data_IF_990883203298
#
_entry.id   IF_990883203298
#
_cell.length_a   1.000
_cell.length_b   1.000
_cell.length_c   1.000
_cell.angle_alpha   90.00
_cell.angle_beta   90.00
_cell.angle_gamma   90.00
#
_symmetry.space_group_name_H-M   'P 1'
#
loop_
_entity.id
_entity.type
_entity.pdbx_description
1 polymer ?
#
# COMPACT_ATOMS: atom_id res chain seq x y z
N UNK A 1 -11.89 -38.20 32.65
CA UNK A 1 -10.90 -39.05 31.74
C UNK A 1 -10.78 -38.65 30.53
N UNK A 2 -9.74 -37.44 30.30
CA UNK A 2 -9.66 -37.41 28.92
C UNK A 2 -8.38 -37.87 28.48
N UNK A 3 -9.18 -38.70 26.90
CA UNK A 3 -8.15 -38.86 25.98
C UNK A 3 -7.63 -37.44 25.24
N UNK A 4 -6.29 -37.64 25.01
CA UNK A 4 -5.61 -36.73 24.35
C UNK A 4 -5.00 -37.61 23.34
N UNK A 5 -5.79 -37.40 21.81
CA UNK A 5 -5.37 -37.86 20.70
C UNK A 5 -4.39 -36.77 20.32
N UNK A 6 -2.82 -37.04 20.31
CA UNK A 6 -1.52 -36.58 19.13
C UNK A 6 -2.05 -36.23 17.87
N UNK A 7 -1.18 -35.19 17.43
CA UNK A 7 -1.57 -34.84 16.12
C UNK A 7 -0.45 -35.53 15.40
N UNK A 8 -1.10 -37.19 14.06
CA UNK A 8 0.35 -36.98 13.62
C UNK A 8 0.89 -36.50 12.83
N UNK A 9 2.62 -35.94 12.59
CA UNK A 9 3.17 -35.39 11.83
C UNK A 9 3.57 -36.33 10.53
N UNK A 10 3.15 -35.67 9.74
CA UNK A 10 3.85 -35.97 8.01
C UNK A 10 4.85 -35.96 7.57
N UNK A 11 5.44 -36.13 6.95
CA UNK A 11 6.94 -35.87 6.57
C UNK A 11 6.21 -34.44 5.18
N UNK A 12 7.02 -33.71 5.09
CA UNK A 12 7.04 -32.83 4.22
C UNK A 12 7.96 -33.13 3.08
N UNK A 13 7.58 -33.78 1.65
CA UNK A 13 8.45 -34.12 0.76
C UNK A 13 8.40 -32.77 -0.21
N UNK A 14 9.99 -33.02 -0.37
CA UNK A 14 10.44 -31.78 -0.65
C UNK A 14 10.78 -31.74 -2.34
N UNK A 15 9.53 -31.60 -2.50
CA UNK A 15 10.14 -31.24 -4.48
C UNK A 15 10.90 -30.43 -4.62
N UNK A 16 11.62 -31.10 -5.25
CA UNK A 16 13.12 -30.89 -5.54
C UNK A 16 12.39 -29.52 -7.36
N UNK A 17 12.28 -28.85 -6.90
CA UNK A 17 12.22 -27.92 -8.09
C UNK A 17 13.02 -27.55 -9.63
N UNK A 18 13.34 -28.49 -10.60
CA UNK A 18 13.80 -28.18 -11.75
C UNK A 18 14.55 -26.64 -11.92
N UNK A 19 15.78 -26.57 -11.97
CA UNK A 19 16.10 -25.23 -11.87
C UNK A 19 16.26 -24.58 -13.40
N UNK A 20 15.97 -23.43 -13.61
CA UNK A 20 15.35 -23.21 -15.51
C UNK A 20 16.69 -22.91 -15.83
N UNK A 21 17.02 -23.84 -17.04
CA UNK A 21 18.55 -23.61 -17.25
C UNK A 21 18.13 -22.23 -18.04
N UNK A 22 19.45 -21.05 -17.95
CA UNK A 22 19.57 -20.07 -18.62
C UNK A 22 19.61 -20.62 -20.09
N UNK A 23 18.97 -19.31 -20.83
CA UNK A 23 19.39 -19.14 -22.38
C UNK A 23 20.96 -19.14 -22.34
N UNK A 24 21.17 -19.48 -23.75
CA UNK A 24 22.74 -19.17 -24.08
C UNK A 24 23.16 -17.72 -24.27
N UNK A 25 24.06 -17.52 -23.71
CA UNK A 25 24.74 -15.84 -23.88
C UNK A 25 24.94 -15.90 -25.47
N UNK A 26 24.02 -15.37 -26.40
CA UNK A 26 23.83 -15.12 -27.84
C UNK A 26 24.89 -13.24 -27.81
N UNK A 27 26.14 -13.66 -28.04
CA UNK A 27 27.51 -12.29 -28.15
C UNK A 27 26.61 -11.32 -29.16
N UNK A 28 26.95 -9.90 -28.35
CA UNK A 28 27.72 -8.91 -28.99
C UNK A 28 27.50 -9.05 -30.03
N UNK A 29 26.32 -7.48 -30.42
CA UNK A 29 26.71 -6.85 -31.14
C UNK A 29 26.91 -5.46 -31.04
N UNK A 30 28.27 -5.06 -30.72
CA UNK A 30 28.53 -3.54 -30.40
C UNK A 30 27.75 -2.38 -31.07
N UNK A 31 27.34 -1.35 -31.42
CA UNK A 31 26.42 -0.64 -31.45
C UNK A 31 27.40 0.45 -30.76
N UNK A 32 28.09 0.88 -31.98
CA UNK A 32 28.99 1.78 -31.26
C UNK A 32 28.26 3.56 -31.71
N UNK A 33 27.65 3.60 -30.47
CA UNK A 33 26.64 5.05 -30.93
C UNK A 33 28.33 6.26 -29.66
N UNK A 34 28.27 6.62 -30.80
CA UNK A 34 29.21 7.50 -30.59
C UNK A 34 28.89 8.82 -29.67
N UNK A 35 29.16 9.41 -28.82
CA UNK A 35 28.94 10.38 -27.59
C UNK A 35 29.53 11.58 -28.98
N UNK A 36 28.84 11.91 -29.13
CA UNK A 36 28.63 13.81 -29.96
C UNK A 36 28.92 14.57 -29.30
N UNK A 37 29.81 15.61 -28.75
CA UNK A 37 29.92 16.60 -27.90
C UNK A 37 29.46 17.69 -28.54
N UNK A 38 29.01 18.38 -26.82
CA UNK A 38 28.94 19.74 -27.04
C UNK A 38 28.07 20.75 -27.81
N UNK A 39 27.37 21.13 -27.34
CA UNK A 39 26.34 22.41 -28.12
C UNK A 39 25.79 23.48 -26.99
N UNK A 40 25.41 24.79 -27.20
CA UNK A 40 25.47 25.13 -26.35
C UNK A 40 23.88 25.72 -25.67
N UNK A 41 23.60 26.27 -24.53
CA UNK A 41 22.74 26.96 -23.92
C UNK A 41 22.00 28.42 -24.67
N UNK A 42 20.70 27.87 -25.00
CA UNK A 42 19.96 29.22 -26.10
C UNK A 42 19.14 29.38 -24.77
N UNK A 43 18.57 30.38 -24.40
CA UNK A 43 17.73 31.00 -24.05
C UNK A 43 16.54 31.61 -25.06
N UNK A 44 15.44 31.45 -24.44
CA UNK A 44 14.46 32.37 -24.88
C UNK A 44 13.55 31.94 -26.63
N UNK A 45 12.34 31.37 -26.20
CA UNK A 45 11.31 32.46 -26.91
C UNK A 45 9.32 31.58 -26.31
N UNK A 46 9.07 32.59 -26.01
CA UNK A 46 7.45 32.54 -25.78
C UNK A 46 6.73 31.88 -27.08
N UNK A 47 5.86 31.15 -27.16
CA UNK A 47 4.93 31.35 -28.04
C UNK A 47 3.69 31.87 -27.54
N UNK A 48 3.28 33.22 -28.48
CA UNK A 48 2.06 33.62 -28.37
C UNK A 48 1.46 33.21 -29.81
N UNK A 49 0.28 32.56 -29.80
CA UNK A 49 -0.57 32.77 -30.87
C UNK A 49 -1.76 31.09 -30.61
N UNK A 50 -2.93 31.47 -30.48
CA UNK A 50 -3.79 32.48 -30.65
C UNK A 50 -4.29 31.47 -32.30
N UNK A 51 -5.59 30.45 -31.89
CA UNK A 51 -6.31 30.09 -32.96
C UNK A 51 -6.63 28.83 -33.98
N UNK A 52 -7.21 28.12 -33.49
CA UNK A 52 -7.32 27.37 -34.54
C UNK A 52 -8.73 26.81 -33.78
N UNK A 53 -9.98 27.32 -33.51
CA UNK A 53 -11.34 26.01 -33.52
C UNK A 53 -11.70 24.98 -34.27
N UNK A 54 -11.70 23.90 -34.08
CA UNK A 54 -12.16 22.74 -34.85
C UNK A 54 -12.84 22.12 -33.83
N UNK A 55 -14.11 21.45 -34.48
CA UNK A 55 -15.60 20.63 -33.29
C UNK A 55 -15.01 19.15 -34.33
N UNK A 56 -14.44 17.96 -33.48
CA UNK A 56 -14.50 16.63 -33.78
C UNK A 56 -15.10 16.09 -32.38
N UNK A 57 -16.55 15.86 -31.89
CA UNK A 57 -16.97 14.96 -31.21
C UNK A 57 -16.41 13.78 -31.46
N UNK A 58 -15.06 12.88 -30.83
CA UNK A 58 -14.60 11.72 -30.99
C UNK A 58 -15.47 11.03 -29.20
N UNK A 59 -15.77 11.07 -29.12
CA UNK A 59 -16.56 10.30 -27.36
C UNK A 59 -15.44 9.52 -27.39
N UNK A 60 -14.81 9.87 -26.28
CA UNK A 60 -13.81 9.45 -25.69
C UNK A 60 -15.20 9.15 -24.64
N UNK A 61 -15.45 7.79 -24.40
CA UNK A 61 -16.31 7.27 -23.39
C UNK A 61 -15.12 6.63 -22.39
N UNK A 62 -14.93 7.46 -21.32
CA UNK A 62 -14.17 7.01 -20.05
C UNK A 62 -14.87 5.92 -20.02
N UNK A 63 -13.44 4.61 -19.60
CA UNK A 63 -14.21 3.18 -18.60
C UNK A 63 -14.61 4.07 -17.11
N UNK A 64 -16.44 4.06 -17.09
CA UNK A 64 -16.94 4.42 -15.94
C UNK A 64 -16.28 2.94 -14.88
N UNK A 65 -15.35 3.64 -14.19
CA UNK A 65 -14.95 3.02 -12.75
C UNK A 65 -16.59 2.46 -12.16
N UNK A 66 -16.90 1.46 -12.62
CA UNK A 66 -18.02 1.14 -11.63
C UNK A 66 -17.15 0.42 -10.28
N UNK A 67 -16.75 1.16 -9.27
CA UNK A 67 -16.09 -0.09 -8.13
C UNK A 67 -17.42 -0.63 -8.03
N UNK A 68 -17.13 -1.55 -8.67
CA UNK A 68 -17.75 -3.14 -8.14
C UNK A 68 -18.00 -3.10 -6.64
N UNK A 69 -19.03 -3.30 -5.91
CA UNK A 69 -19.33 -3.31 -4.52
C UNK A 69 -18.76 -4.47 -4.32
N UNK A 70 -17.59 -4.43 -3.40
CA UNK A 70 -16.94 -5.31 -2.39
C UNK A 70 -18.01 -6.05 -1.78
N UNK A 71 -18.72 -6.22 -1.46
CA UNK A 71 -19.80 -7.44 -0.54
C UNK A 71 -19.49 -8.38 -0.90
N UNK A 72 -18.89 -8.83 0.55
CA UNK A 72 -19.44 -10.36 1.32
C UNK A 72 -18.39 -11.55 0.74
N UNK A 73 -17.38 -11.36 1.67
CA UNK A 73 -16.44 -12.52 2.42
C UNK A 73 -16.02 -12.21 3.54
N UNK A 74 -16.90 -12.59 4.60
CA UNK A 74 -16.23 -13.63 5.95
C UNK A 74 -15.67 -12.21 7.23
N UNK A 75 -16.97 -11.58 7.37
CA UNK A 75 -16.91 -10.88 8.89
C UNK A 75 -17.67 -12.40 10.16
N UNK A 76 -16.51 -13.43 10.30
CA UNK A 76 -16.83 -14.03 11.93
C UNK A 76 -16.13 -13.26 12.60
N UNK A 77 -16.49 -11.82 13.27
CA UNK A 77 -15.72 -11.49 14.61
C UNK A 77 -16.76 -11.36 15.70
N UNK A 78 -15.67 -12.49 16.29
CA UNK A 78 -16.86 -12.73 17.73
C UNK A 78 -17.22 -11.18 18.38
N UNK A 79 -18.01 -11.36 18.99
CA UNK A 79 -19.11 -10.64 19.53
C UNK A 79 -18.54 -11.17 21.14
N UNK A 80 -17.35 -10.57 21.70
CA UNK A 80 -16.94 -10.35 22.97
C UNK A 80 -17.70 -9.43 23.45
N UNK A 81 -18.41 -9.25 24.50
CA UNK A 81 -19.16 -8.26 25.35
C UNK A 81 -18.02 -7.72 26.05
N UNK A 82 -17.91 -6.07 25.66
CA UNK A 82 -16.52 -5.53 26.67
C UNK A 82 -17.69 -3.94 26.99
N UNK A 83 -18.29 -4.66 28.18
CA UNK A 83 -18.69 -3.44 29.28
C UNK A 83 -17.41 -2.56 29.32
N UNK A 84 -17.26 -1.50 28.34
CA UNK A 84 -16.48 -0.25 28.37
C UNK A 84 -16.78 0.93 28.83
N UNK A 85 -17.51 0.75 29.94
CA UNK A 85 -18.04 2.20 30.00
C UNK A 85 -17.10 3.30 30.47
N UNK A 86 -16.72 4.10 29.99
CA UNK A 86 -15.53 5.41 30.02
C UNK A 86 -16.11 6.31 30.14
N UNK A 87 -16.69 6.92 30.84
CA UNK A 87 -17.21 8.74 30.80
C UNK A 87 -16.23 9.56 30.87
N UNK A 88 -15.75 10.30 29.75
CA UNK A 88 -15.29 11.12 29.58
C UNK A 88 -15.67 12.49 30.54
N UNK A 89 -15.11 12.38 32.26
CA UNK A 89 -15.45 13.19 33.19
C UNK A 89 -14.25 14.38 33.16
N UNK A 90 -14.44 15.91 32.14
CA UNK A 90 -13.77 16.38 32.27
C UNK A 90 -13.93 17.48 33.68
N UNK A 91 -13.43 16.96 34.67
CA UNK A 91 -13.36 17.62 35.75
C UNK A 91 -12.45 18.11 36.23
N UNK A 92 -11.69 19.04 35.28
CA UNK A 92 -9.84 19.51 35.97
C UNK A 92 -10.51 20.71 37.18
N UNK A 93 -10.87 19.65 37.87
CA UNK A 93 -10.87 20.78 39.51
C UNK A 93 -9.07 21.57 39.62
N UNK A 94 -9.79 22.49 39.13
CA UNK A 94 -8.09 23.70 39.82
C UNK A 94 -8.67 24.01 41.04
N UNK A 95 -8.60 23.12 42.31
CA UNK A 95 -8.81 23.43 43.41
C UNK A 95 -7.59 24.55 44.28
N UNK A 96 -7.39 25.61 43.46
CA UNK A 96 -6.76 26.63 44.31
C UNK A 96 -7.24 26.73 45.75
N UNK A 97 -6.57 26.03 46.63
CA UNK A 97 -6.90 25.63 47.98
C UNK A 97 -6.21 27.25 48.13
N UNK A 98 -6.74 28.50 48.37
CA UNK A 98 -6.70 29.59 48.76
C UNK A 98 -6.74 29.37 50.59
N UNK A 99 -5.79 28.95 50.89
CA UNK A 99 -5.34 28.81 52.38
C UNK A 99 -4.77 30.36 52.62
N UNK A 100 -6.02 31.20 52.83
CA UNK A 100 -5.35 33.04 53.05
C UNK A 100 -5.04 32.52 54.71
N UNK A 101 -3.57 32.37 54.51
CA UNK A 101 -2.93 32.55 56.09
C UNK A 101 -3.25 33.93 56.42
N UNK A 102 -3.44 34.23 57.03
CA UNK A 102 -3.17 35.03 58.81
C UNK A 102 -1.68 35.92 57.99
N UNK A 103 -1.34 36.95 56.90
CA UNK A 103 -0.40 37.40 56.88
C UNK A 103 -0.09 38.49 57.67
N UNK A 104 0.49 38.37 58.98
CA UNK A 104 1.01 38.69 60.00
C UNK A 104 1.86 40.11 58.92
N UNK A 105 1.73 40.96 58.95
CA UNK A 105 2.55 41.95 58.11
C UNK A 105 3.42 41.86 58.90
N UNK A 106 4.80 41.33 58.99
CA UNK A 106 6.09 40.89 59.83
C UNK A 106 6.66 42.19 59.06
N UNK A 107 7.11 43.22 60.32
CA UNK A 107 7.82 44.10 60.04
C UNK A 107 9.18 43.99 58.72
N UNK A 108 8.74 45.14 57.20
CA UNK A 108 10.25 45.23 56.69
C UNK A 108 11.30 44.80 56.67
N UNK A 109 11.96 45.17 58.26
CA UNK A 109 12.78 45.66 58.83
C UNK A 109 13.27 43.65 58.94
N UNK A 110 11.95 43.07 59.08
CA UNK A 110 12.45 41.49 59.72
C UNK A 110 12.59 40.62 58.83
N UNK A 111 12.23 40.99 57.59
CA UNK A 111 12.33 40.14 56.19
C UNK A 111 13.59 40.87 55.41
N UNK A 112 13.93 41.47 56.07
CA UNK A 112 15.72 42.21 55.42
C UNK A 112 16.57 41.46 56.16
N UNK A 113 16.24 41.14 57.22
CA UNK A 113 16.98 40.68 58.34
C UNK A 113 17.39 39.24 57.93
N UNK A 114 16.33 38.20 57.28
CA UNK A 114 16.37 36.88 57.06
C UNK A 114 16.86 36.56 55.91
N UNK A 115 18.08 35.81 56.20
CA UNK A 115 18.87 35.23 55.68
C UNK A 115 18.08 34.51 54.18
N UNK A 116 18.36 34.63 53.21
CA UNK A 116 17.71 34.00 51.87
C UNK A 116 18.20 32.84 51.85
N UNK A 117 17.37 31.90 51.63
CA UNK A 117 17.94 30.52 51.01
C UNK A 117 18.76 30.39 50.13
N UNK A 118 20.36 29.47 50.26
CA UNK A 118 20.66 29.67 48.99
C UNK A 118 19.92 29.16 47.61
N UNK A 119 19.84 29.86 46.80
CA UNK A 119 18.92 29.44 45.46
C UNK A 119 19.92 28.39 45.18
N UNK A 120 19.18 27.26 44.62
CA UNK A 120 20.02 25.58 44.01
C UNK A 120 20.08 25.91 42.60
N UNK A 121 20.38 26.41 41.89
CA UNK A 121 20.34 26.42 40.07
C UNK A 121 20.58 25.30 39.88
N UNK A 122 21.36 24.23 40.15
CA UNK A 122 21.26 22.78 39.96
C UNK A 122 20.02 21.93 39.66
N UNK A 123 19.28 22.17 40.55
CA UNK A 123 18.15 21.46 40.55
C UNK A 123 17.02 21.86 40.23
N UNK A 124 16.82 23.62 40.45
CA UNK A 124 15.70 23.73 39.69
C UNK A 124 15.40 24.90 38.13
N UNK A 125 16.99 24.38 37.80
CA UNK A 125 17.00 25.04 36.24
C UNK A 125 17.77 24.29 35.67
N UNK A 126 19.01 23.61 35.80
CA UNK A 126 19.62 23.22 34.85
C UNK A 126 18.95 21.41 34.99
N UNK A 127 19.15 20.89 35.50
CA UNK A 127 18.62 19.18 35.69
C UNK A 127 17.58 19.69 34.61
N UNK A 128 15.89 20.21 35.26
CA UNK A 128 14.84 19.69 34.19
C UNK A 128 15.01 20.16 32.66
N UNK A 129 16.54 20.99 32.19
CA UNK A 129 16.67 21.66 30.75
C UNK A 129 17.48 20.38 30.59
N UNK A 130 18.50 19.36 30.88
CA UNK A 130 19.15 18.52 30.86
C UNK A 130 18.17 17.18 30.61
N UNK A 131 17.21 16.83 31.56
CA UNK A 131 16.13 16.35 30.95
C UNK A 131 14.86 16.03 29.85
N UNK A 132 14.81 17.60 29.80
CA UNK A 132 13.92 17.95 28.40
C UNK A 132 14.93 18.03 27.12
N UNK A 133 16.20 17.98 27.22
CA UNK A 133 16.92 17.96 26.43
C UNK A 133 17.37 16.55 25.51
N UNK A 134 17.27 15.70 26.93
CA UNK A 134 17.36 13.96 26.46
C UNK A 134 16.16 13.39 25.88
N UNK A 135 14.97 14.27 26.61
CA UNK A 135 13.91 13.36 25.89
C UNK A 135 13.29 13.73 24.76
N UNK A 136 13.82 14.92 24.26
CA UNK A 136 14.13 15.83 23.00
C UNK A 136 14.16 14.91 21.69
N UNK A 137 15.68 14.54 22.22
CA UNK A 137 16.87 13.43 21.71
C UNK A 137 15.95 12.13 21.39
N UNK A 138 15.35 11.63 22.14
CA UNK A 138 14.67 10.23 22.35
C UNK A 138 13.79 10.44 21.30
N UNK A 139 12.75 11.64 21.28
CA UNK A 139 11.76 11.58 20.61
C UNK A 139 11.78 11.68 19.45
N UNK A 140 13.03 12.89 18.90
CA UNK A 140 13.85 12.60 17.28
C UNK A 140 14.30 11.27 16.81
N UNK A 141 14.84 10.37 18.04
CA UNK A 141 15.16 9.32 17.28
C UNK A 141 14.44 8.16 16.91
N UNK A 142 12.73 7.69 17.90
CA UNK A 142 11.57 7.31 17.99
C UNK A 142 11.14 8.24 16.28
N UNK A 143 10.93 9.10 16.48
CA UNK A 143 10.12 9.49 14.90
C UNK A 143 10.80 9.21 14.04
N UNK A 144 12.44 9.66 14.19
CA UNK A 144 12.94 8.92 12.41
C UNK A 144 13.15 7.46 12.55
N UNK A 145 12.75 6.41 13.08
CA UNK A 145 12.52 5.26 13.49
C UNK A 145 11.42 5.13 12.86
N UNK A 146 9.66 5.98 13.11
CA UNK A 146 8.91 5.43 12.75
C UNK A 146 8.51 6.09 11.43
N UNK A 147 9.00 6.71 10.80
CA UNK A 147 9.28 7.30 9.27
C UNK A 147 9.99 6.64 8.67
N UNK A 148 11.20 6.20 8.78
CA UNK A 148 12.25 5.06 7.86
C UNK A 148 10.69 4.01 8.04
N UNK A 149 10.40 3.10 9.23
CA UNK A 149 9.32 1.96 8.74
C UNK A 149 8.48 2.59 8.28
N UNK A 150 7.51 3.53 8.12
CA UNK A 150 6.38 3.65 6.96
C UNK A 150 6.62 4.42 5.92
N UNK A 151 8.07 4.70 5.43
CA UNK A 151 8.32 4.70 3.96
C UNK A 151 8.66 3.26 3.44
N UNK A 152 9.56 2.43 4.24
CA UNK A 152 9.72 0.44 4.30
C UNK A 152 8.41 0.37 4.02
N UNK A 153 7.15 0.38 4.71
CA UNK A 153 6.12 -0.36 4.57
C UNK A 153 5.48 -0.03 3.04
N UNK A 154 5.69 1.10 3.17
CA UNK A 154 4.92 1.95 1.88
C UNK A 154 5.66 1.74 0.82
N UNK A 155 6.87 1.72 0.79
CA UNK A 155 7.87 0.95 -0.63
C UNK A 155 7.15 -0.27 -0.99
N UNK A 156 7.25 -1.25 0.12
CA UNK A 156 7.20 -2.86 -0.17
C UNK A 156 5.51 -3.01 -0.60
N UNK A 157 4.64 -2.40 -0.38
CA UNK A 157 2.97 -1.87 -0.82
C UNK A 157 3.17 -1.51 -2.17
N UNK A 158 3.95 -0.79 -2.16
CA UNK A 158 3.99 0.06 -3.70
C UNK A 158 4.61 -0.98 -4.81
N UNK A 159 5.36 -1.57 -4.50
CA UNK A 159 6.48 -2.90 -5.25
C UNK A 159 5.52 -4.31 -5.25
N UNK A 160 4.81 -4.73 -3.88
CA UNK A 160 3.70 -6.03 -4.29
C UNK A 160 2.80 -5.80 -5.84
N UNK A 161 1.80 -4.49 -4.83
CA UNK A 161 0.14 -4.32 -5.73
C UNK A 161 0.52 -4.33 -7.20
N UNK A 162 1.67 -3.73 -8.04
CA UNK A 162 1.41 -3.73 -9.10
C UNK A 162 1.72 -5.39 -9.92
N UNK A 163 2.56 -5.78 -9.09
CA UNK A 163 2.82 -7.15 -9.46
C UNK A 163 1.70 -8.46 -9.04
N UNK A 164 0.48 -8.23 -8.64
CA UNK A 164 -0.50 -8.52 -7.93
C UNK A 164 -1.54 -8.29 -8.57
N UNK A 165 -1.71 -6.89 -9.39
CA UNK A 165 -2.48 -6.87 -10.47
C UNK A 165 -2.41 -7.18 -12.03
N UNK A 166 -1.32 -7.29 -11.73
CA UNK A 166 -0.48 -7.03 -13.23
C UNK A 166 -1.17 -9.08 -13.38
N UNK A 167 -0.79 -9.91 -12.52
CA UNK A 167 -1.01 -11.45 -12.19
C UNK A 167 -2.60 -11.47 -12.59
N UNK A 168 -3.63 -10.77 -11.62
CA UNK A 168 -4.82 -11.09 -11.86
C UNK A 168 -5.32 -10.61 -13.18
N UNK A 169 -4.79 -9.72 -13.95
CA UNK A 169 -5.17 -9.47 -15.42
C UNK A 169 -4.51 -10.60 -16.23
N UNK A 170 -3.74 -11.11 -15.66
CA UNK A 170 -3.18 -12.37 -16.75
C UNK A 170 -3.82 -13.60 -16.67
N UNK A 171 -4.21 -13.99 -15.39
CA UNK A 171 -5.24 -14.69 -14.81
C UNK A 171 -6.73 -14.60 -15.67
N UNK A 172 -6.87 -13.51 -15.68
CA UNK A 172 -8.26 -12.63 -16.41
C UNK A 172 -8.38 -13.72 -18.38
N UNK A 173 -6.90 -12.82 -18.57
CA UNK A 173 -6.76 -13.18 -20.18
C UNK A 173 -6.84 -14.33 -20.34
N UNK A 174 -6.08 -15.55 -19.71
CA UNK A 174 -6.18 -16.56 -19.56
C UNK A 174 -7.28 -17.37 -19.89
N UNK A 175 -8.27 -16.97 -18.55
CA UNK A 175 -9.69 -17.24 -18.79
C UNK A 175 -10.01 -17.00 -19.93
N UNK A 176 -10.48 -15.81 -20.47
CA UNK A 176 -11.11 -15.65 -21.55
C UNK A 176 -10.44 -16.58 -22.76
N UNK A 177 -9.40 -16.49 -23.19
CA UNK A 177 -8.70 -16.92 -24.12
C UNK A 177 -9.24 -18.85 -24.12
N UNK A 178 -8.97 -19.47 -23.29
CA UNK A 178 -10.10 -20.96 -22.85
C UNK A 178 -11.14 -20.60 -23.20
N UNK A 179 -12.04 -20.22 -23.00
CA UNK A 179 -13.54 -19.42 -23.10
C UNK A 179 -13.30 -19.60 -24.67
N UNK A 180 -12.34 -18.22 -25.77
CA UNK A 180 -12.84 -18.45 -26.76
C UNK A 180 -12.20 -19.87 -27.62
N UNK A 181 -11.10 -20.11 -27.10
CA UNK A 181 -10.75 -21.82 -27.42
C UNK A 181 -11.52 -22.70 -27.86
N UNK A 182 -12.38 -22.97 -26.29
CA UNK A 182 -13.38 -24.10 -26.28
C UNK A 182 -14.65 -23.34 -27.25
N UNK A 183 -14.97 -22.37 -27.91
CA UNK A 183 -15.98 -21.83 -28.16
C UNK A 183 -15.71 -22.28 -29.71
N UNK A 184 -14.35 -21.54 -30.28
CA UNK A 184 -13.88 -21.99 -31.53
C UNK A 184 -13.74 -24.19 -31.89
N UNK A 185 -13.46 -24.46 -30.72
CA UNK A 185 -13.72 -25.65 -30.68
C UNK A 185 -14.91 -26.37 -31.26
N UNK A 186 -16.23 -26.04 -30.36
CA UNK A 186 -17.28 -26.05 -30.90
C UNK A 186 -18.06 -25.72 -32.25
N UNK A 187 -17.37 -24.58 -32.68
CA UNK A 187 -17.88 -24.05 -34.04
C UNK A 187 -17.00 -24.95 -35.03
N UNK A 188 -15.81 -25.30 -34.43
CA UNK A 188 -14.96 -26.57 -35.79
C UNK A 188 -15.31 -27.64 -35.62
N UNK A 189 -16.20 -28.46 -34.97
CA UNK A 189 -17.01 -29.73 -34.50
C UNK A 189 -18.17 -29.87 -35.19
N UNK A 190 -18.89 -28.52 -35.20
CA UNK A 190 -19.90 -28.04 -35.61
C UNK A 190 -19.90 -28.06 -37.81
N UNK A 191 -18.66 -27.90 -38.21
CA UNK A 191 -18.77 -27.49 -39.37
C UNK A 191 -17.87 -28.23 -39.86
N UNK A 192 -17.54 -29.70 -39.22
CA UNK A 192 -16.72 -30.94 -39.76
C UNK A 192 -18.31 -31.56 -39.90
N UNK A 193 -18.77 -31.49 -39.09
CA UNK A 193 -20.31 -32.41 -38.82
C UNK A 193 -20.84 -31.99 -40.38
N UNK A 194 -21.34 -30.85 -40.37
CA UNK A 194 -22.15 -30.16 -41.51
C UNK A 194 -21.27 -30.24 -42.83
N UNK A 195 -19.70 -30.38 -43.05
CA UNK A 195 -19.35 -30.61 -43.91
C UNK A 195 -19.67 -32.70 -44.44
N UNK A 196 -19.43 -33.29 -43.47
CA UNK A 196 -19.38 -35.02 -43.56
C UNK A 196 -21.16 -34.57 -44.44
N UNK A 197 -22.50 -34.48 -43.66
CA UNK A 197 -23.40 -34.32 -44.35
C UNK A 197 -23.40 -34.22 -45.82
N UNK A 198 -22.62 -33.13 -46.48
CA UNK A 198 -22.61 -32.43 -47.37
C UNK A 198 -22.16 -33.34 -47.96
N UNK A 199 -20.68 -33.97 -48.32
CA UNK A 199 -20.64 -35.02 -48.90
C UNK A 199 -21.16 -35.92 -48.90
N UNK A 200 -22.13 -36.79 -47.64
CA UNK A 200 -22.83 -38.18 -48.09
C UNK A 200 -24.18 -37.64 -48.56
N UNK A 201 -25.10 -36.24 -49.15
CA UNK A 201 -25.78 -36.34 -49.92
C UNK A 201 -25.17 -35.75 -51.13
N UNK A 202 -23.86 -35.55 -51.60
CA UNK A 202 -23.12 -35.38 -52.72
C UNK A 202 -23.14 -36.95 -53.44
N UNK A 203 -22.73 -37.81 -52.71
CA UNK A 203 -22.81 -39.21 -52.80
C UNK A 203 -23.54 -39.71 -53.37
N UNK A 204 -24.88 -39.77 -52.48
CA UNK A 204 -26.46 -40.30 -52.82
C UNK A 204 -27.16 -39.21 -53.88
N UNK A 205 -26.39 -38.34 -54.23
CA UNK A 205 -27.45 -37.40 -55.51
C UNK A 205 -26.35 -38.44 -56.95
N UNK A 206 -25.01 -38.56 -56.34
CA UNK A 206 -24.07 -39.24 -57.59
C UNK A 206 -24.69 -40.86 -57.65
N UNK A 207 -25.02 -41.24 -57.10
CA UNK A 207 -25.44 -42.49 -57.03
C UNK A 207 -27.23 -42.47 -57.84
N UNK A 208 -27.87 -41.72 -58.14
CA UNK A 208 -29.44 -41.64 -58.69
C UNK A 208 -29.11 -41.23 -60.00
N UNK A 209 -28.12 -40.41 -59.99
CA UNK A 209 -27.74 -40.27 -61.81
C UNK A 209 -26.57 -41.38 -62.77
#
# INVERSE_FOLDING_TARGET
>A
MPLTSSPTSSPIVEASSPRPESPPNQGGMQTHGSWDQGGPLSQGSQPTAQGRQGPTSSSTKAPSLSFANVEQAGSARSSEAGAGRGTATADGSASTSASSALVKRSDPMELVLQEFEPFDSQSLVIQPFEEDALSDEEFHQELTRRILQLMLETHAWCAVKPRAERQAQTEQLERRINEMTEAEHKHEEARRKLMSFVQMMRKAVDALT
#
